data_IF_308609986953
#
_entry.id   IF_308609986953
#
_cell.length_a   1.000
_cell.length_b   1.000
_cell.length_c   1.000
_cell.angle_alpha   90.00
_cell.angle_beta   90.00
_cell.angle_gamma   90.00
#
_symmetry.space_group_name_H-M   'P 1'
#
loop_
_entity.id
_entity.type
_entity.pdbx_description
1 polymer ?
#
# COMPACT_ATOMS: atom_id res chain seq x y z
N UNK A 1 -11.94 -10.58 10.43
CA UNK A 1 -12.77 -9.50 11.14
C UNK A 1 -11.53 -8.44 11.87
N UNK A 2 -12.24 -7.41 11.81
CA UNK A 2 -11.13 -6.37 12.73
C UNK A 2 -11.53 -6.63 14.11
N UNK A 3 -10.49 -6.38 14.73
CA UNK A 3 -10.52 -6.82 16.56
C UNK A 3 -11.32 -4.74 16.87
N UNK A 4 -11.01 -3.81 16.49
CA UNK A 4 -11.32 -2.71 16.43
C UNK A 4 -12.24 -1.85 15.53
N UNK A 5 -13.07 -1.98 15.70
CA UNK A 5 -14.31 -1.14 14.51
C UNK A 5 -13.81 -0.31 13.50
N UNK A 6 -13.12 0.01 12.55
CA UNK A 6 -13.44 1.53 11.79
C UNK A 6 -13.88 2.50 11.72
N UNK A 7 -13.53 3.56 12.27
CA UNK A 7 -14.56 5.34 12.15
C UNK A 7 -14.58 5.20 10.59
N UNK A 8 -15.80 6.28 11.15
CA UNK A 8 -16.06 6.77 9.71
C UNK A 8 -15.19 7.53 8.86
N UNK A 9 -15.60 8.18 7.87
CA UNK A 9 -14.07 8.49 6.83
C UNK A 9 -14.55 10.14 7.44
N UNK A 10 -15.27 10.28 7.40
CA UNK A 10 -15.74 11.90 8.16
C UNK A 10 -15.50 12.04 9.50
N UNK A 11 -15.01 11.49 10.36
CA UNK A 11 -14.87 11.74 11.67
C UNK A 11 -13.71 12.58 11.92
N UNK A 12 -12.75 12.58 11.63
CA UNK A 12 -12.04 14.02 11.53
C UNK A 12 -11.45 14.53 10.09
N UNK A 13 -11.97 15.83 9.87
CA UNK A 13 -11.22 16.37 8.39
C UNK A 13 -10.50 16.30 7.74
N UNK A 14 -9.27 16.52 9.28
CA UNK A 14 -7.72 16.54 8.70
C UNK A 14 -7.61 15.75 8.10
N UNK A 15 -7.73 14.39 8.89
CA UNK A 15 -7.05 12.82 8.39
C UNK A 15 -8.13 13.05 7.18
N UNK A 16 -9.24 12.97 6.72
CA UNK A 16 -10.18 12.83 5.78
C UNK A 16 -9.52 13.64 4.48
N UNK A 17 -8.99 14.60 4.26
CA UNK A 17 -8.43 15.40 3.60
C UNK A 17 -6.76 14.67 3.44
N UNK A 18 -6.16 14.24 4.39
CA UNK A 18 -4.98 13.76 3.97
C UNK A 18 -4.75 12.33 3.20
N UNK A 19 -6.23 11.46 3.68
CA UNK A 19 -6.99 10.41 3.01
C UNK A 19 -7.05 10.23 1.78
N UNK A 20 -7.30 11.24 1.15
CA UNK A 20 -7.70 11.65 -0.54
C UNK A 20 -6.72 11.14 -1.40
N UNK A 21 -5.05 10.64 -1.10
CA UNK A 21 -4.08 10.17 -1.81
C UNK A 21 -4.53 9.01 -2.09
N UNK A 22 -5.27 8.40 -0.87
CA UNK A 22 -5.77 6.56 -0.97
C UNK A 22 -6.74 6.78 -2.15
N UNK A 23 -7.52 7.21 -2.29
CA UNK A 23 -8.99 7.22 -3.48
C UNK A 23 -7.92 6.87 -4.83
N UNK A 24 -6.92 7.97 -4.95
CA UNK A 24 -5.94 7.62 -6.45
C UNK A 24 -5.32 6.60 -6.36
N UNK A 25 -4.80 5.96 -5.43
CA UNK A 25 -3.62 4.91 -5.65
C UNK A 25 -4.49 3.41 -4.77
N UNK A 26 -5.57 3.05 -4.05
CA UNK A 26 -6.05 2.48 -3.77
C UNK A 26 -7.81 2.34 -4.50
N UNK A 27 -8.16 3.54 -4.57
CA UNK A 27 -9.84 3.47 -4.55
C UNK A 27 -10.37 3.58 -4.03
N UNK A 28 -10.43 3.92 -2.47
CA UNK A 28 -10.85 4.23 -0.84
C UNK A 28 -9.69 4.41 0.03
N UNK A 29 -10.40 4.93 0.95
CA UNK A 29 -9.57 5.36 2.07
C UNK A 29 -9.46 3.90 3.15
N UNK A 30 -8.47 3.42 3.44
CA UNK A 30 -8.37 1.93 3.67
C UNK A 30 -8.79 1.44 5.18
N UNK A 31 -9.38 0.78 5.64
CA UNK A 31 -9.75 0.90 6.83
C UNK A 31 -8.39 0.41 7.99
N UNK A 32 -7.73 0.34 7.88
CA UNK A 32 -6.07 0.48 8.40
C UNK A 32 -6.52 2.16 9.14
N UNK A 33 -6.25 2.86 8.33
CA UNK A 33 -6.24 4.06 8.28
C UNK A 33 -8.05 4.99 9.60
N UNK A 34 -8.51 3.99 9.05
CA UNK A 34 -9.86 4.42 9.75
C UNK A 34 -9.80 3.82 11.22
N UNK A 35 -9.08 2.66 11.49
CA UNK A 35 -9.12 2.01 12.74
C UNK A 35 -7.92 3.25 13.22
N UNK A 36 -6.89 4.06 12.62
CA UNK A 36 -5.82 4.41 13.31
C UNK A 36 -6.49 5.83 13.93
N UNK A 37 -7.60 6.54 13.28
CA UNK A 37 -8.26 7.63 13.88
C UNK A 37 -8.94 7.56 14.81
N UNK A 38 -9.15 6.33 15.89
CA UNK A 38 -9.40 6.28 16.95
C UNK A 38 -7.98 7.11 17.74
N UNK A 39 -6.96 6.97 17.46
CA UNK A 39 -5.84 8.16 17.54
C UNK A 39 -5.18 9.33 16.48
N UNK A 40 -5.85 10.28 16.64
CA UNK A 40 -5.95 10.79 15.33
C UNK A 40 -4.39 11.04 14.79
N UNK A 41 -3.92 11.82 16.26
CA UNK A 41 -2.15 11.73 15.65
C UNK A 41 -1.51 10.74 15.12
N UNK A 42 -1.88 8.83 15.65
CA UNK A 42 -0.94 8.03 15.03
C UNK A 42 -1.60 8.28 13.51
N UNK A 43 -3.23 8.21 13.15
CA UNK A 43 -2.98 8.39 11.65
C UNK A 43 -2.82 9.39 10.97
N UNK A 44 -2.43 10.09 10.93
CA UNK A 44 -1.80 11.30 10.26
C UNK A 44 -0.46 11.14 10.09
N UNK A 45 0.17 10.46 10.83
CA UNK A 45 1.84 10.22 11.38
C UNK A 45 2.41 9.11 10.14
N UNK A 46 1.17 8.01 9.99
CA UNK A 46 1.31 7.26 9.46
C UNK A 46 0.97 7.08 7.94
N UNK A 47 -0.13 8.10 7.55
CA UNK A 47 -0.31 8.39 6.49
C UNK A 47 0.75 9.34 5.56
N UNK A 48 1.37 10.06 6.55
CA UNK A 48 2.66 11.44 5.94
C UNK A 48 3.82 10.11 5.49
N UNK A 49 4.10 8.87 6.73
CA UNK A 49 4.98 8.43 6.64
C UNK A 49 5.22 6.97 5.06
N UNK A 50 3.34 6.99 5.08
CA UNK A 50 3.26 6.51 3.54
C UNK A 50 3.67 7.57 2.32
N UNK A 51 2.87 8.29 2.18
CA UNK A 51 3.32 9.24 1.29
C UNK A 51 4.75 9.20 0.96
N UNK A 52 5.87 9.54 1.97
CA UNK A 52 7.02 10.14 1.90
C UNK A 52 8.00 8.39 1.14
N UNK A 53 7.17 7.40 1.80
CA UNK A 53 7.50 5.84 1.37
C UNK A 53 7.49 5.56 0.23
N UNK A 54 6.15 6.14 -0.26
CA UNK A 54 5.84 6.13 -1.82
C UNK A 54 6.39 6.96 -2.89
N UNK A 55 6.38 8.25 -2.39
CA UNK A 55 7.25 8.63 -3.20
C UNK A 55 7.91 8.42 -3.88
N UNK A 56 8.19 8.47 -5.34
CA UNK A 56 9.33 7.84 -6.38
C UNK A 56 10.33 9.25 -6.68
N UNK A 57 11.64 9.11 -5.90
CA UNK A 57 12.60 10.07 -6.16
C UNK A 57 14.06 9.71 -6.65
N UNK A 58 13.48 8.24 -6.79
CA UNK A 58 14.78 7.67 -7.38
C UNK A 58 14.45 6.45 -8.57
N UNK A 59 15.67 5.08 -8.67
CA UNK A 59 15.68 4.22 -9.44
C UNK A 59 14.32 3.45 -8.85
N UNK A 60 13.48 3.00 -7.24
CA UNK A 60 12.78 2.39 -7.40
C UNK A 60 11.33 2.64 -7.91
N UNK A 61 10.49 1.94 -8.80
CA UNK A 61 9.29 2.66 -10.18
C UNK A 61 8.02 2.32 -8.36
N UNK A 62 7.14 2.99 -9.01
CA UNK A 62 5.86 3.16 -8.53
C UNK A 62 5.78 1.35 -8.43
N UNK A 63 5.61 0.87 -9.33
CA UNK A 63 5.27 -0.65 -9.71
C UNK A 63 6.38 -1.94 -8.33
N UNK A 64 7.67 -1.24 -8.56
CA UNK A 64 8.31 -1.95 -8.02
C UNK A 64 7.93 -1.93 -6.52
N UNK A 65 7.99 -0.90 -6.24
CA UNK A 65 7.72 -0.63 -4.88
C UNK A 65 6.53 -1.17 -4.23
N UNK A 66 5.39 -1.43 -5.05
CA UNK A 66 4.53 -1.99 -4.54
C UNK A 66 4.46 -3.92 -4.73
N UNK A 67 5.36 -3.96 -5.59
CA UNK A 67 5.77 -5.55 -5.42
C UNK A 67 6.45 -6.13 -4.46
N UNK A 68 7.50 -5.19 -3.70
CA UNK A 68 8.08 -5.18 -2.87
C UNK A 68 7.28 -5.30 -1.55
N UNK A 69 6.26 -4.53 -1.57
CA UNK A 69 5.84 -4.60 -0.28
C UNK A 69 4.44 -5.94 -0.38
N UNK A 70 3.79 -6.45 -1.76
CA UNK A 70 3.60 -7.88 -1.58
C UNK A 70 4.35 -8.68 -1.15
N UNK A 71 5.57 -8.61 -1.62
CA UNK A 71 6.31 -9.91 -0.85
C UNK A 71 6.70 -9.88 0.24
N UNK A 72 7.14 -8.77 1.28
CA UNK A 72 7.01 -8.35 2.52
C UNK A 72 5.87 -8.68 3.24
N UNK A 73 4.67 -8.24 2.81
CA UNK A 73 3.56 -8.72 3.14
C UNK A 73 3.20 -10.54 3.20
N UNK A 74 3.52 -11.15 2.40
CA UNK A 74 3.61 -12.28 2.07
C UNK A 74 4.27 -13.33 2.89
N UNK A 75 5.91 -12.55 3.01
CA UNK A 75 6.45 -13.21 3.80
C UNK A 75 6.29 -13.25 5.39
N UNK A 76 5.67 -12.02 5.99
CA UNK A 76 4.88 -11.64 7.57
C UNK A 76 3.70 -12.30 7.01
N UNK A 77 2.91 -12.82 6.57
CA UNK A 77 1.25 -13.66 6.63
C UNK A 77 0.32 -12.79 6.82
N UNK A 78 1.10 -11.35 6.49
CA UNK A 78 -0.21 -9.92 6.38
C UNK A 78 -1.45 -10.41 5.50
N UNK A 79 -2.36 -10.95 5.23
CA UNK A 79 -3.82 -10.83 4.52
C UNK A 79 -4.35 -9.87 3.55
N UNK A 80 -4.09 -8.67 4.34
CA UNK A 80 -4.65 -7.61 4.72
C UNK A 80 -3.64 -6.85 3.60
N UNK A 81 -2.66 -6.49 4.26
CA UNK A 81 -1.43 -6.30 3.55
C UNK A 81 -1.07 -6.53 2.00
N UNK A 82 -0.89 -8.03 1.83
CA UNK A 82 -0.89 -8.65 0.50
C UNK A 82 -2.14 -7.73 -0.58
N UNK A 83 -3.15 -8.22 -0.31
CA UNK A 83 -4.41 -7.74 -1.03
C UNK A 83 -4.31 -6.02 -1.52
N UNK A 84 -4.03 -5.16 -0.66
CA UNK A 84 -3.89 -4.08 -1.10
C UNK A 84 -2.72 -3.55 -1.95
N UNK A 85 -1.39 -4.71 -1.44
CA UNK A 85 -0.01 -4.34 -2.57
C UNK A 85 -0.33 -5.01 -3.90
N UNK A 86 -1.03 -6.32 -4.00
CA UNK A 86 -1.14 -6.61 -4.85
C UNK A 86 -2.24 -5.76 -5.98
N UNK A 87 -3.53 -5.46 -5.79
CA UNK A 87 -3.88 -4.07 -6.48
C UNK A 87 -3.35 -3.19 -7.30
N UNK A 88 -2.61 -2.44 -5.84
CA UNK A 88 -1.75 -1.42 -6.17
C UNK A 88 -0.53 -1.62 -7.09
N UNK A 89 -0.03 -3.33 -7.08
CA UNK A 89 0.93 -2.98 -8.04
C UNK A 89 0.36 -3.00 -9.52
N UNK A 90 -0.61 -3.64 -9.77
CA UNK A 90 -1.26 -3.50 -10.97
C UNK A 90 -1.72 -2.04 -11.36
N UNK A 91 -2.28 -1.33 -10.90
CA UNK A 91 -2.82 -0.35 -11.19
C UNK A 91 -1.74 0.43 -11.46
N UNK A 92 -0.41 0.43 -10.36
CA UNK A 92 0.94 1.30 -11.21
C UNK A 92 1.23 0.49 -12.16
N UNK A 93 1.29 -0.58 -13.28
CA UNK A 93 1.81 -0.81 -13.92
C UNK A 93 2.44 -2.16 -13.75
N UNK A 94 3.01 -2.99 -12.82
CA UNK A 94 2.85 -4.19 -12.90
C UNK A 94 2.61 -4.92 -13.82
N UNK A 95 3.34 -5.54 -14.42
CA UNK A 95 2.69 -6.65 -15.44
C UNK A 95 2.17 -7.99 -14.77
N UNK A 96 1.09 -8.95 -15.28
CA UNK A 96 0.40 -10.14 -14.62
C UNK A 96 1.87 -10.99 -14.63
N UNK A 97 2.37 -11.07 -15.37
CA UNK A 97 4.02 -12.12 -15.64
C UNK A 97 5.17 -11.75 -14.33
N UNK A 98 4.80 -10.19 -14.32
CA UNK A 98 5.82 -10.06 -13.00
C UNK A 98 4.99 -10.53 -11.58
N UNK A 99 4.03 -10.18 -11.62
CA UNK A 99 3.05 -11.01 -10.08
C UNK A 99 2.79 -12.66 -10.00
N UNK A 100 2.74 -13.40 -11.16
CA UNK A 100 2.66 -14.83 -10.84
C UNK A 100 4.03 -15.24 -10.80
N UNK A 101 5.16 -14.56 -11.17
CA UNK A 101 6.50 -14.68 -10.86
C UNK A 101 7.33 -14.02 -10.11
N UNK A 102 6.79 -13.93 -9.13
CA UNK A 102 7.65 -12.42 -8.06
C UNK A 102 8.51 -13.21 -7.29
N UNK A 103 8.12 -14.67 -7.04
CA UNK A 103 9.37 -15.45 -5.99
C UNK A 103 10.93 -15.70 -6.54
N UNK A 104 10.84 -16.02 -7.94
CA UNK A 104 11.48 -16.10 -8.67
C UNK A 104 12.45 -14.48 -9.37
N UNK A 105 11.95 -13.62 -8.86
CA UNK A 105 12.65 -11.78 -9.75
C UNK A 105 14.34 -12.05 -9.48
N UNK A 106 14.57 -12.86 -8.87
CA UNK A 106 16.32 -13.19 -9.33
C UNK A 106 16.47 -14.02 -11.14
N UNK A 107 15.53 -14.79 -11.12
CA UNK A 107 15.93 -15.79 -12.24
C UNK A 107 14.88 -15.44 -13.55
N UNK A 108 14.22 -15.30 -13.37
CA UNK A 108 12.57 -14.66 -14.06
C UNK A 108 13.18 -13.70 -15.18
N UNK A 109 12.73 -13.62 -16.66
CA UNK A 109 13.08 -12.60 -17.59
C UNK A 109 12.02 -11.33 -17.29
N UNK A 110 10.92 -11.45 -16.24
CA UNK A 110 10.29 -10.49 -16.17
C UNK A 110 11.21 -9.60 -15.29
N UNK A 111 11.91 -9.77 -15.18
CA UNK A 111 12.45 -8.49 -13.77
C UNK A 111 13.70 -8.07 -14.52
N UNK A 112 14.50 -7.27 -13.96
CA UNK A 112 16.07 -6.45 -14.30
C UNK A 112 16.61 -6.45 -13.16
N UNK A 113 17.81 -5.85 -13.23
CA UNK A 113 18.34 -5.62 -11.51
C UNK A 113 18.37 -4.51 -11.36
N UNK A 114 18.12 -3.49 -11.60
CA UNK A 114 17.22 -2.32 -11.23
C UNK A 114 18.29 -1.50 -10.24
#
# INVERSE_FOLDING_TARGET
MSLVDPLDADHDSATKKLAEIFNETLGFCPNSVLTMQHRPAISKAFINLNMAVMANEGRVSSALKRMMAWVSSNATGCRYCQAHAISAAERYGAEQEQLDNIWEYRTHSAFSEA
#
